data_IF_416817038817
#
_entry.id   IF_416817038817
#
_cell.length_a   1.000
_cell.length_b   1.000
_cell.length_c   1.000
_cell.angle_alpha   90.00
_cell.angle_beta   90.00
_cell.angle_gamma   90.00
#
_symmetry.space_group_name_H-M   'P 1'
#
loop_
_entity.id
_entity.type
_entity.pdbx_description
1 polymer ?
#
# COMPACT_ATOMS: atom_id res chain seq x y z
N UNK A 1 18.33 -7.51 19.86
CA UNK A 1 17.92 -6.74 18.88
C UNK A 1 16.11 -5.90 19.48
N UNK A 2 16.26 -5.10 19.74
CA UNK A 2 14.85 -4.95 20.39
C UNK A 2 14.07 -5.19 18.95
N UNK A 3 12.07 -5.04 18.92
CA UNK A 3 11.29 -4.91 17.88
C UNK A 3 11.77 -4.18 17.21
N UNK A 4 11.92 -2.83 18.01
CA UNK A 4 12.01 -1.93 17.29
C UNK A 4 13.12 -1.68 16.11
N UNK A 5 14.20 -1.93 16.32
CA UNK A 5 15.23 -2.04 15.41
C UNK A 5 15.41 -3.15 14.68
N UNK A 6 14.68 -4.05 14.81
CA UNK A 6 14.36 -5.31 13.51
C UNK A 6 13.26 -4.57 12.68
N UNK A 7 12.10 -3.84 12.69
CA UNK A 7 11.45 -3.13 12.27
C UNK A 7 11.63 -2.14 11.54
N UNK A 8 13.06 -1.54 11.77
CA UNK A 8 13.49 -0.06 10.57
C UNK A 8 14.50 -0.80 9.43
N UNK A 9 14.69 -1.99 9.57
CA UNK A 9 15.88 -2.82 9.11
C UNK A 9 15.10 -2.84 7.48
N UNK A 10 14.37 -3.22 6.82
CA UNK A 10 13.52 -3.27 5.83
C UNK A 10 13.25 -2.00 5.16
N UNK A 11 13.33 -1.19 5.96
CA UNK A 11 13.21 0.67 5.45
C UNK A 11 14.03 0.67 4.97
N UNK A 12 15.72 0.57 5.55
CA UNK A 12 16.84 1.46 5.55
C UNK A 12 17.06 0.47 4.47
N UNK A 13 16.81 -1.19 4.18
CA UNK A 13 17.72 -1.38 3.11
C UNK A 13 16.81 -1.35 1.87
N UNK A 14 15.52 -0.99 1.94
CA UNK A 14 14.62 -0.52 0.48
C UNK A 14 15.30 0.73 0.04
N UNK A 15 15.95 1.80 0.73
CA UNK A 15 15.98 2.64 0.59
C UNK A 15 17.58 2.95 0.22
N UNK A 16 18.03 2.05 0.63
CA UNK A 16 19.82 1.96 0.19
C UNK A 16 19.49 1.37 -1.20
N UNK A 17 19.02 0.31 -2.06
CA UNK A 17 18.48 0.34 -3.12
C UNK A 17 18.21 0.67 -4.00
N UNK A 18 17.10 1.90 -3.88
CA UNK A 18 16.87 2.73 -4.60
C UNK A 18 17.91 4.29 -4.83
N UNK A 19 17.88 4.76 -6.17
CA UNK A 19 18.71 5.75 -7.07
C UNK A 19 18.42 6.87 -6.36
N UNK A 20 18.97 7.95 -5.95
CA UNK A 20 18.77 9.47 -5.67
C UNK A 20 18.80 9.53 -4.51
N UNK A 21 17.98 10.85 -3.80
CA UNK A 21 17.89 11.22 -2.44
C UNK A 21 17.10 10.55 -1.65
N UNK A 22 17.57 9.59 -0.18
CA UNK A 22 16.71 9.18 0.38
C UNK A 22 15.30 9.61 0.73
N UNK A 23 15.13 11.10 0.80
CA UNK A 23 14.47 12.07 1.14
C UNK A 23 13.00 11.64 0.09
N UNK A 24 13.87 11.91 -1.25
CA UNK A 24 12.42 11.51 -2.29
C UNK A 24 12.20 10.15 -2.34
N UNK A 25 12.89 9.33 -1.84
CA UNK A 25 12.61 7.50 -2.10
C UNK A 25 11.40 7.20 -0.48
N UNK A 26 11.42 8.20 0.26
CA UNK A 26 11.05 7.98 1.50
C UNK A 26 9.37 8.10 1.34
N UNK A 27 8.83 8.37 0.95
CA UNK A 27 7.12 8.57 1.19
C UNK A 27 7.10 6.95 0.22
N UNK A 28 7.72 6.56 -1.21
CA UNK A 28 7.22 5.40 -1.77
C UNK A 28 7.71 4.15 -0.72
N UNK A 29 8.90 4.27 -0.06
CA UNK A 29 9.35 3.02 0.65
C UNK A 29 8.31 2.80 1.62
N UNK A 30 8.08 4.24 2.46
CA UNK A 30 6.92 4.00 3.58
C UNK A 30 5.75 3.05 2.96
N UNK A 31 5.23 3.84 2.40
CA UNK A 31 4.04 3.24 1.09
C UNK A 31 4.03 1.90 1.33
N UNK A 32 4.72 1.56 0.63
CA UNK A 32 5.25 0.09 0.17
C UNK A 32 5.32 -0.83 1.29
N UNK A 33 6.06 -0.31 2.80
CA UNK A 33 6.18 -0.91 3.68
C UNK A 33 4.58 -1.19 4.55
N UNK A 34 3.77 -0.16 4.49
CA UNK A 34 2.73 -0.04 5.10
C UNK A 34 1.60 -0.89 4.84
N UNK A 35 1.79 -1.46 3.32
CA UNK A 35 0.33 -2.27 2.76
C UNK A 35 0.72 -3.02 2.26
N UNK A 36 2.51 -3.87 2.68
CA UNK A 36 3.12 -5.04 2.45
C UNK A 36 2.67 -6.22 3.17
N UNK A 37 2.46 -7.10 2.90
CA UNK A 37 1.59 -8.07 4.25
C UNK A 37 3.47 -8.64 5.43
N UNK A 38 3.07 -9.02 6.62
CA UNK A 38 4.40 -9.00 7.31
C UNK A 38 4.40 -10.51 7.81
N UNK A 39 5.35 -11.37 7.01
CA UNK A 39 5.40 -12.95 7.30
C UNK A 39 4.31 -13.16 8.68
N UNK A 40 5.46 -12.16 10.30
CA UNK A 40 4.96 -12.25 11.90
C UNK A 40 3.15 -12.47 11.92
N UNK A 41 2.54 -11.26 11.16
CA UNK A 41 1.28 -11.12 11.46
C UNK A 41 0.42 -12.34 10.32
N UNK A 42 0.78 -12.06 8.87
CA UNK A 42 -0.25 -12.47 7.97
C UNK A 42 -0.90 -10.98 7.11
N UNK A 43 -0.77 -10.13 7.59
CA UNK A 43 -1.75 -9.09 7.45
C UNK A 43 -0.54 -7.31 7.47
N UNK A 44 -0.82 -6.51 6.57
CA UNK A 44 -0.25 -5.44 6.42
C UNK A 44 -0.60 -4.76 7.48
N UNK A 45 0.24 -3.55 7.78
CA UNK A 45 0.38 -2.62 8.72
C UNK A 45 -1.24 -1.77 8.92
N UNK A 46 -1.38 -1.36 7.03
CA UNK A 46 -2.77 -0.82 7.16
C UNK A 46 -3.80 -1.92 7.31
N UNK A 47 -4.02 -3.26 7.02
CA UNK A 47 -4.77 -3.66 7.54
C UNK A 47 -5.42 -3.76 8.94
N UNK A 48 -4.11 -3.76 9.69
CA UNK A 48 -4.34 -4.14 11.10
C UNK A 48 -4.55 -2.71 12.02
N UNK A 49 -4.70 -1.74 11.42
CA UNK A 49 -5.05 -0.63 11.84
C UNK A 49 -6.21 -0.12 11.65
N UNK A 50 -6.80 -0.28 10.03
CA UNK A 50 -8.22 -0.02 9.28
C UNK A 50 -9.37 -1.01 8.99
N UNK A 51 -8.85 -2.47 9.59
CA UNK A 51 -9.37 -3.98 8.88
C UNK A 51 -9.77 -3.75 7.35
N UNK A 52 -9.38 -2.83 6.79
CA UNK A 52 -8.98 -3.01 5.31
C UNK A 52 -7.98 -2.96 4.84
N UNK A 53 -8.47 -3.41 3.35
CA UNK A 53 -7.27 -4.04 2.35
C UNK A 53 -6.68 -2.60 1.68
N UNK A 54 -5.51 -2.30 2.06
CA UNK A 54 -4.74 -1.18 1.57
C UNK A 54 -5.14 -0.96 -0.29
N UNK A 55 -5.37 0.50 -0.87
CA UNK A 55 -5.36 0.37 -1.93
C UNK A 55 -3.62 0.33 -2.57
N UNK A 56 -3.35 -0.57 -3.88
CA UNK A 56 -2.70 -0.69 -4.31
C UNK A 56 -2.07 0.58 -5.42
N UNK A 57 -0.81 1.06 -5.48
CA UNK A 57 -0.60 2.31 -6.73
C UNK A 57 -1.16 1.40 -8.16
N UNK A 58 -1.34 0.19 -8.48
CA UNK A 58 -2.00 -0.36 -9.14
C UNK A 58 -2.97 0.18 -9.61
N UNK A 59 -4.05 -0.17 -8.93
CA UNK A 59 -5.64 0.24 -8.68
C UNK A 59 -5.48 1.56 -8.95
N UNK A 60 -4.61 2.34 -9.12
CA UNK A 60 -4.79 3.99 -9.65
C UNK A 60 -4.50 3.70 -11.22
N UNK A 61 -4.04 2.81 -11.90
CA UNK A 61 -3.86 2.22 -13.05
C UNK A 61 -5.47 1.93 -14.01
N UNK A 62 -5.56 0.40 -13.22
CA UNK A 62 -6.46 -0.26 -13.04
C UNK A 62 -7.53 -0.15 -11.94
N UNK A 63 -8.53 0.46 -12.23
CA UNK A 63 -9.50 0.40 -10.93
C UNK A 63 -10.36 -0.88 -10.81
N UNK A 64 -9.95 -1.22 -9.63
CA UNK A 64 -10.72 -2.31 -8.91
C UNK A 64 -11.81 -1.64 -8.43
N UNK A 65 -12.49 -2.68 -7.50
CA UNK A 65 -13.85 -2.50 -6.40
C UNK A 65 -13.77 -1.86 -5.47
N UNK A 66 -12.54 -1.57 -5.40
CA UNK A 66 -11.71 -0.53 -3.94
C UNK A 66 -11.95 1.18 -4.56
N UNK A 67 -11.41 1.01 -5.82
CA UNK A 67 -11.06 2.13 -5.99
C UNK A 67 -12.15 3.10 -6.90
N UNK A 68 -13.26 1.87 -7.65
CA UNK A 68 -14.05 2.24 -9.04
C UNK A 68 -14.83 3.57 -8.21
N UNK A 69 -15.44 4.28 -9.32
CA UNK A 69 -16.49 5.54 -9.09
C UNK A 69 -17.81 5.18 -8.79
N UNK A 70 -17.93 4.07 -7.56
CA UNK A 70 -19.86 3.79 -7.57
C UNK A 70 -20.95 4.88 -7.89
N UNK A 71 -20.35 6.20 -7.03
CA UNK A 71 -21.38 6.52 -6.85
C UNK A 71 -21.68 7.70 -8.24
N UNK A 72 -20.68 7.21 -8.92
CA UNK A 72 -21.20 8.17 -10.11
C UNK A 72 -22.24 7.06 -11.28
N UNK A 73 -21.91 5.52 -11.17
CA UNK A 73 -22.77 4.76 -11.64
C UNK A 73 -24.10 4.53 -11.42
N UNK A 74 -25.10 5.20 -11.69
CA UNK A 74 -26.57 4.78 -11.29
C UNK A 74 -27.75 4.29 -11.48
N UNK A 75 -27.32 3.64 -12.83
CA UNK A 75 -28.17 2.90 -13.38
C UNK A 75 -27.66 1.68 -14.66
N UNK A 76 -28.95 0.51 -14.14
CA UNK A 76 -28.46 -1.08 -14.69
C UNK A 76 -27.60 -0.89 -16.08
N UNK A 77 -28.03 -0.11 -16.67
CA UNK A 77 -27.63 0.48 -17.97
C UNK A 77 -25.94 0.81 -18.24
N UNK A 78 -25.84 1.57 -17.40
CA UNK A 78 -24.24 2.22 -17.10
C UNK A 78 -23.31 1.53 -16.32
N UNK A 79 -23.73 0.14 -15.77
CA UNK A 79 -22.97 -0.98 -15.45
C UNK A 79 -23.19 -2.50 -15.79
N UNK A 80 -23.90 -2.33 -17.37
CA UNK A 80 -23.66 -3.06 -18.41
C UNK A 80 -22.75 -2.56 -19.78
N UNK A 81 -22.77 -1.60 -19.81
CA UNK A 81 -22.09 -1.12 -21.02
C UNK A 81 -20.49 -1.23 -21.67
#
# INVERSE_FOLDING_TARGET
>A
MGKIEGGHKPIVNALAKLPGSWVDNLPTVLLADRISVQESTGYSPYQMITGQNPVLPIELALPTWQTLPFRQVRTRDGLLA
#
